data_IF_286086101791
#
_entry.id   IF_286086101791
#
_cell.length_a   1.000
_cell.length_b   1.000
_cell.length_c   1.000
_cell.angle_alpha   90.00
_cell.angle_beta   90.00
_cell.angle_gamma   90.00
#
_symmetry.space_group_name_H-M   'P 1'
#
loop_
_entity.id
_entity.type
_entity.pdbx_description
1 polymer ?
#
# COMPACT_ATOMS: atom_id res chain seq x y z
N UNK A 1 -27.71 -33.55 -5.42
CA UNK A 1 -26.66 -32.94 -4.64
C UNK A 1 -25.30 -32.38 -5.48
N UNK A 2 -25.28 -33.39 -6.44
CA UNK A 2 -23.87 -33.51 -7.19
C UNK A 2 -24.00 -31.85 -8.03
N UNK A 3 -25.02 -30.96 -8.75
CA UNK A 3 -25.34 -30.17 -9.51
C UNK A 3 -25.36 -28.97 -8.62
N UNK A 4 -25.86 -29.02 -7.07
CA UNK A 4 -26.26 -27.93 -6.37
C UNK A 4 -24.47 -27.32 -6.12
N UNK A 5 -24.05 -28.16 -5.70
CA UNK A 5 -22.08 -27.80 -5.47
C UNK A 5 -21.41 -26.92 -6.59
N UNK A 6 -21.72 -27.25 -7.96
CA UNK A 6 -21.04 -26.93 -8.79
C UNK A 6 -21.60 -24.97 -9.20
N UNK A 7 -23.23 -24.67 -8.76
CA UNK A 7 -23.18 -23.55 -8.84
C UNK A 7 -23.05 -22.39 -7.57
N UNK A 8 -22.59 -23.31 -6.35
CA UNK A 8 -22.03 -22.11 -5.32
C UNK A 8 -20.47 -22.23 -5.76
N UNK A 9 -19.73 -22.74 -6.54
CA UNK A 9 -18.53 -23.09 -6.56
C UNK A 9 -18.12 -21.64 -7.79
N UNK A 10 -19.33 -22.16 -8.66
CA UNK A 10 -19.77 -20.53 -9.48
C UNK A 10 -19.80 -19.34 -9.49
N UNK A 11 -20.86 -19.05 -8.57
CA UNK A 11 -20.77 -17.71 -7.15
C UNK A 11 -19.33 -17.21 -6.83
N UNK A 12 -19.12 -18.32 -5.79
CA UNK A 12 -17.37 -17.87 -5.33
C UNK A 12 -15.91 -17.44 -6.36
N UNK A 13 -16.42 -17.80 -7.32
CA UNK A 13 -15.18 -17.59 -8.60
C UNK A 13 -15.21 -16.50 -9.01
N UNK A 14 -16.56 -16.01 -8.72
CA UNK A 14 -16.80 -14.76 -9.58
C UNK A 14 -16.79 -13.80 -8.81
N UNK A 15 -16.02 -13.52 -7.65
CA UNK A 15 -15.31 -12.92 -6.83
C UNK A 15 -13.90 -12.78 -6.79
N UNK A 16 -13.16 -13.66 -7.69
CA UNK A 16 -11.74 -13.66 -7.67
C UNK A 16 -11.42 -12.92 -8.79
N UNK A 17 -11.87 -11.99 -9.29
CA UNK A 17 -11.76 -11.63 -10.48
C UNK A 17 -12.47 -9.74 -10.75
N UNK A 18 -11.86 -9.14 -9.40
CA UNK A 18 -12.32 -7.45 -9.75
C UNK A 18 -11.12 -7.15 -10.24
N UNK A 19 -11.16 -6.50 -11.62
CA UNK A 19 -9.68 -5.41 -12.00
C UNK A 19 -10.83 -4.19 -11.34
N UNK A 20 -9.87 -3.96 -10.20
CA UNK A 20 -10.12 -2.41 -9.45
C UNK A 20 -9.85 -2.67 -8.06
N UNK A 21 -9.44 -3.38 -7.17
CA UNK A 21 -8.84 -3.80 -6.03
C UNK A 21 -7.89 -2.95 -5.95
N UNK A 22 -8.29 -1.50 -5.27
CA UNK A 22 -7.33 -0.57 -5.17
C UNK A 22 -5.91 -1.09 -3.63
N UNK A 23 -5.38 -0.70 -3.58
CA UNK A 23 -4.22 -0.91 -2.36
C UNK A 23 -4.45 -0.40 -0.99
N UNK A 24 -4.10 -1.27 -0.31
CA UNK A 24 -4.34 -0.44 0.78
C UNK A 24 -3.40 -0.69 2.42
N UNK A 25 -3.00 -0.18 3.04
CA UNK A 25 -1.57 -0.15 4.46
C UNK A 25 -2.04 -1.23 4.87
N UNK A 26 -1.85 -2.57 4.23
CA UNK A 26 -2.14 -3.61 5.73
C UNK A 26 -0.85 -3.92 6.79
N UNK A 27 0.22 -3.94 5.94
CA UNK A 27 1.38 -4.31 6.78
C UNK A 27 1.80 -2.86 7.58
N UNK A 28 1.48 -1.51 6.95
CA UNK A 28 1.79 -0.54 7.82
C UNK A 28 0.88 -0.73 8.76
N UNK A 29 -0.72 -0.81 8.82
CA UNK A 29 -1.26 -0.63 9.91
C UNK A 29 -1.00 -1.86 10.85
N UNK A 30 -0.70 -2.93 10.15
CA UNK A 30 -0.59 -4.11 11.44
C UNK A 30 0.87 -3.70 12.31
N UNK A 31 1.74 -3.14 11.80
CA UNK A 31 3.31 -2.66 12.13
C UNK A 31 2.82 -1.73 12.69
N UNK A 32 1.77 -1.05 13.14
CA UNK A 32 1.41 0.03 14.05
C UNK A 32 0.82 -0.51 15.28
N UNK A 33 0.38 -1.71 15.00
CA UNK A 33 -0.03 -2.42 16.20
C UNK A 33 1.14 -2.68 17.59
N UNK A 34 2.50 -2.96 16.98
CA UNK A 34 3.07 -3.54 17.26
C UNK A 34 3.49 -5.00 17.35
N UNK A 35 4.00 -6.03 17.89
CA UNK A 35 4.64 -7.28 17.80
C UNK A 35 3.69 -8.46 17.47
N UNK A 36 2.14 -8.00 18.40
CA UNK A 36 0.95 -9.38 17.90
C UNK A 36 0.60 -9.04 16.56
N UNK A 37 0.28 -7.63 16.03
CA UNK A 37 -0.27 -7.32 14.71
C UNK A 37 0.71 -7.48 13.81
N UNK A 38 2.23 -7.17 13.88
CA UNK A 38 2.86 -7.86 12.76
C UNK A 38 2.66 -9.79 12.79
N UNK A 39 2.69 -10.14 13.79
CA UNK A 39 2.47 -11.60 13.71
C UNK A 39 1.52 -12.08 13.13
N UNK A 40 0.43 -11.75 13.46
CA UNK A 40 -1.39 -11.76 12.42
C UNK A 40 -1.01 -11.52 10.90
N UNK A 41 -0.27 -10.44 10.72
CA UNK A 41 -0.08 -9.93 9.21
C UNK A 41 0.64 -11.26 8.81
N UNK A 42 1.04 -12.29 9.27
CA UNK A 42 2.21 -12.98 9.02
C UNK A 42 3.74 -12.38 8.02
N UNK A 43 4.72 -13.34 7.54
CA UNK A 43 5.59 -13.17 6.79
C UNK A 43 5.27 -12.96 5.31
N UNK A 44 5.39 -12.10 4.60
CA UNK A 44 4.95 -12.00 3.32
C UNK A 44 6.16 -12.63 2.32
N UNK A 45 6.35 -13.47 1.07
CA UNK A 45 6.89 -13.85 0.07
C UNK A 45 7.46 -12.68 -0.60
N UNK A 46 8.45 -12.67 -1.06
CA UNK A 46 9.02 -11.75 -2.14
C UNK A 46 8.07 -11.56 -3.01
N UNK A 47 7.48 -12.28 -3.89
CA UNK A 47 6.64 -12.51 -4.59
C UNK A 47 5.43 -11.36 -4.28
N UNK A 48 5.00 -11.70 -2.93
CA UNK A 48 3.83 -10.52 -2.05
C UNK A 48 3.95 -9.19 -2.36
N UNK A 49 5.38 -9.14 -1.85
CA UNK A 49 6.21 -7.69 -1.90
C UNK A 49 6.12 -7.10 -3.30
N UNK A 50 6.64 -7.95 -4.27
CA UNK A 50 6.34 -7.13 -5.93
C UNK A 50 5.25 -7.02 -6.31
N UNK A 51 3.96 -8.17 -6.04
CA UNK A 51 2.71 -7.77 -6.29
C UNK A 51 2.09 -6.59 -5.48
N UNK A 52 2.19 -6.49 -4.70
CA UNK A 52 2.14 -5.33 -3.87
C UNK A 52 2.70 -3.73 -3.89
N UNK A 53 4.12 -3.83 -4.77
CA UNK A 53 4.35 -3.03 -5.16
C UNK A 53 4.04 -2.56 -6.93
N UNK A 54 3.28 -3.67 -7.18
CA UNK A 54 2.68 -3.39 -8.34
C UNK A 54 1.92 -2.32 -8.65
N UNK A 55 0.99 -2.87 -7.49
CA UNK A 55 -0.31 -2.45 -7.52
C UNK A 55 -0.36 -0.84 -6.84
N UNK A 56 0.29 -0.56 -5.91
CA UNK A 56 0.61 0.79 -5.50
C UNK A 56 1.20 1.95 -6.49
N UNK A 57 1.80 0.86 -7.52
CA UNK A 57 2.31 1.82 -8.42
C UNK A 57 1.82 2.25 -9.59
N UNK A 58 0.80 1.07 -9.90
CA UNK A 58 -0.22 1.36 -11.29
C UNK A 58 -1.14 2.08 -10.31
N UNK A 59 -1.69 2.01 -9.41
CA UNK A 59 -2.92 2.73 -8.84
C UNK A 59 -2.04 4.50 -8.53
N UNK A 60 -1.25 4.70 -8.41
CA UNK A 60 -0.73 5.78 -8.25
C UNK A 60 -0.39 6.64 -9.74
N UNK A 61 -0.07 6.10 -10.78
CA UNK A 61 0.40 6.30 -11.80
C UNK A 61 -0.75 6.41 -12.59
N UNK A 62 -2.40 6.14 -12.06
CA UNK A 62 -3.23 5.86 -12.77
C UNK A 62 -3.85 6.86 -12.16
N UNK A 63 -3.62 7.43 -10.98
CA UNK A 63 -4.09 8.61 -9.93
C UNK A 63 -3.58 9.78 -10.81
N UNK A 64 -2.05 10.06 -11.17
CA UNK A 64 -1.63 10.99 -12.02
C UNK A 64 -2.47 11.36 -13.91
N UNK A 65 -2.62 10.45 -13.90
CA UNK A 65 -3.36 10.29 -15.14
C UNK A 65 -4.77 10.86 -15.26
N UNK A 66 -5.40 10.17 -14.16
CA UNK A 66 -6.43 11.09 -13.67
C UNK A 66 -6.76 12.21 -13.23
N UNK A 67 -5.62 12.47 -13.36
CA UNK A 67 -5.30 14.29 -12.63
C UNK A 67 -5.89 14.57 -11.14
N UNK A 68 -5.69 13.09 -10.00
CA UNK A 68 -6.36 13.02 -8.75
C UNK A 68 -5.17 14.17 -8.58
N UNK A 69 -5.41 15.05 -7.24
CA UNK A 69 -4.97 15.93 -6.57
C UNK A 69 -3.75 15.19 -6.41
N UNK A 70 -2.49 16.11 -6.77
CA UNK A 70 -1.03 15.88 -6.71
C UNK A 70 -0.48 15.41 -4.96
N UNK A 71 -1.04 16.14 -4.34
CA UNK A 71 -0.69 15.98 -3.11
C UNK A 71 -1.40 15.27 -2.33
N UNK A 72 -2.45 14.46 -2.66
CA UNK A 72 -3.07 13.41 -2.00
C UNK A 72 -2.49 12.39 -2.69
N UNK A 73 -2.09 12.05 -4.22
CA UNK A 73 -1.47 10.94 -4.65
C UNK A 73 -0.15 10.98 -3.95
N UNK A 74 0.83 12.28 -3.56
CA UNK A 74 1.96 11.84 -3.05
C UNK A 74 1.78 11.29 -1.80
N UNK A 75 1.13 11.63 -0.80
CA UNK A 75 0.57 11.61 0.56
C UNK A 75 0.14 9.72 0.26
N UNK A 76 -0.67 9.35 -0.49
CA UNK A 76 -0.76 7.87 -0.59
C UNK A 76 0.35 7.30 -1.21
N UNK A 77 1.11 7.81 -1.96
CA UNK A 77 2.76 7.15 -2.11
C UNK A 77 3.55 7.24 -1.09
N UNK A 78 3.40 7.93 0.11
CA UNK A 78 4.45 7.44 0.95
C UNK A 78 3.69 6.47 1.96
N UNK A 79 2.62 6.61 2.09
CA UNK A 79 1.55 5.12 3.07
C UNK A 79 2.34 3.97 2.04
N UNK A 80 2.14 4.03 0.88
CA UNK A 80 2.69 2.86 -0.02
C UNK A 80 4.02 2.53 0.29
N UNK A 81 5.34 3.20 0.28
CA UNK A 81 6.41 3.27 0.82
C UNK A 81 6.83 2.60 2.12
N UNK A 82 5.70 2.95 3.27
CA UNK A 82 5.82 2.62 4.78
C UNK A 82 5.01 0.71 4.74
N UNK A 83 4.20 0.72 3.81
CA UNK A 83 3.58 -0.65 3.68
C UNK A 83 4.49 -1.58 3.25
N UNK A 84 5.40 -0.89 2.26
CA UNK A 84 6.19 -2.16 1.36
C UNK A 84 7.44 -1.78 1.95
N UNK A 85 7.43 -1.14 2.89
CA UNK A 85 8.61 -1.33 3.55
C UNK A 85 8.61 -2.10 5.31
N UNK A 86 7.11 -2.01 5.52
CA UNK A 86 6.75 -2.81 6.31
C UNK A 86 6.81 -4.29 6.13
N UNK A 87 6.09 -4.53 4.76
CA UNK A 87 6.45 -5.91 4.18
C UNK A 87 7.94 -6.81 4.27
N UNK A 88 9.11 -5.50 3.59
CA UNK A 88 10.23 -5.99 3.74
C UNK A 88 10.84 -6.21 5.31
N UNK A 89 10.62 -5.47 5.61
CA UNK A 89 11.36 -5.60 6.65
C UNK A 89 10.19 -7.57 7.88
N UNK A 90 9.23 -7.36 7.45
CA UNK A 90 8.61 -9.22 7.83
C UNK A 90 9.49 -10.00 7.11
N UNK A 91 9.48 -9.81 5.84
CA UNK A 91 10.03 -10.69 4.95
C UNK A 91 11.32 -11.12 5.15
N UNK A 92 12.24 -10.12 5.52
CA UNK A 92 13.53 -10.67 6.00
C UNK A 92 14.04 -10.44 7.00
N UNK A 93 13.02 -10.61 8.21
CA UNK A 93 13.34 -11.16 9.98
C UNK A 93 14.03 -9.34 10.30
N UNK A 94 13.78 -8.39 10.22
CA UNK A 94 14.17 -7.38 10.55
C UNK A 94 15.08 -6.42 10.27
N UNK A 95 16.25 -6.33 8.98
CA UNK A 95 17.53 -5.71 8.65
C UNK A 95 16.92 -4.66 7.88
N UNK A 96 17.43 -3.71 8.66
CA UNK A 96 17.14 -1.93 8.80
C UNK A 96 17.86 -1.96 7.10
N UNK A 97 18.49 -2.30 7.02
CA UNK A 97 19.35 -1.79 5.69
C UNK A 97 18.51 -2.35 4.38
N UNK A 98 17.90 -3.64 4.41
CA UNK A 98 16.84 -3.92 3.37
C UNK A 98 15.39 -3.36 3.04
N UNK A 99 15.25 -2.43 4.57
CA UNK A 99 14.10 -1.80 4.95
C UNK A 99 14.50 -0.38 4.07
N UNK A 100 15.47 0.06 4.30
CA UNK A 100 15.97 1.45 3.96
C UNK A 100 15.95 1.11 1.95
N UNK A 101 16.68 -0.13 1.45
CA UNK A 101 16.82 -0.28 0.48
C UNK A 101 15.92 -0.58 -0.36
N UNK A 102 14.60 -0.78 0.64
CA UNK A 102 13.24 -1.31 -0.15
C UNK A 102 12.18 -0.06 -0.71
N UNK A 103 12.49 0.81 0.85
CA UNK A 103 11.87 1.80 0.61
C UNK A 103 12.34 3.10 -0.01
N UNK A 104 14.08 3.37 -0.10
CA UNK A 104 14.42 4.03 -1.37
C UNK A 104 13.69 3.93 -2.55
N UNK A 105 14.01 2.42 -2.80
CA UNK A 105 13.89 2.06 -4.54
C UNK A 105 12.42 2.30 -4.95
N UNK A 106 11.32 2.41 -4.15
CA UNK A 106 10.21 2.57 -4.09
C UNK A 106 9.79 4.16 -4.15
N UNK A 107 10.43 5.07 -3.52
CA UNK A 107 10.32 6.65 -3.40
C UNK A 107 10.73 6.76 -4.52
N UNK A 108 12.28 6.16 -5.20
CA UNK A 108 12.16 7.08 -6.30
C UNK A 108 11.75 6.24 -7.43
N UNK A 109 10.70 5.28 -7.80
CA UNK A 109 9.74 4.74 -8.36
C UNK A 109 8.54 5.96 -7.98
N UNK A 110 8.22 6.34 -7.38
CA UNK A 110 7.31 7.50 -7.25
C UNK A 110 7.38 8.52 -8.00
N UNK A 111 8.49 9.38 -7.15
CA UNK A 111 9.09 9.77 -8.52
C UNK A 111 9.07 9.93 -9.93
N UNK A 112 9.03 8.57 -10.43
CA UNK A 112 9.39 8.80 -12.11
C UNK A 112 7.79 8.42 -12.22
N UNK A 113 6.91 7.70 -11.79
CA UNK A 113 5.58 7.89 -12.12
C UNK A 113 4.80 8.94 -11.79
N UNK A 114 4.92 10.29 -11.57
CA UNK A 114 4.67 11.72 -10.88
C UNK A 114 5.11 12.24 -12.91
N UNK A 115 6.22 11.80 -13.50
CA UNK A 115 6.60 12.24 -14.54
C UNK A 115 6.12 11.90 -15.62
N UNK A 116 5.95 10.03 -15.96
CA UNK A 116 5.34 9.70 -16.35
C UNK A 116 4.07 10.13 -17.17
N UNK A 117 4.21 9.78 -18.67
CA UNK A 117 2.82 9.70 -19.29
C UNK A 117 2.77 8.52 -19.70
N UNK A 118 1.19 8.43 -18.64
CA UNK A 118 0.43 7.02 -18.75
C UNK A 118 -0.93 7.36 -19.53
N UNK A 119 -1.84 6.39 -20.73
CA UNK A 119 -2.98 6.03 -20.96
C UNK A 119 -4.13 6.40 -19.75
N UNK A 120 -4.76 7.44 -20.34
CA UNK A 120 -5.52 7.92 -19.05
C UNK A 120 -7.06 6.48 -19.13
N UNK A 121 -6.77 5.90 -17.73
CA UNK A 121 -8.17 4.78 -17.57
C UNK A 121 -9.60 5.11 -17.86
N UNK A 122 -10.18 4.23 -17.53
CA UNK A 122 -11.89 4.94 -17.61
C UNK A 122 -12.53 5.43 -16.77
N UNK A 123 -13.22 6.59 -16.54
CA UNK A 123 -14.35 7.07 -16.40
C UNK A 123 -14.21 6.93 -14.71
N UNK A 124 -14.71 5.49 -14.21
CA UNK A 124 -15.10 4.60 -13.33
C UNK A 124 -14.30 4.78 -12.20
N UNK A 125 -12.74 4.42 -13.11
CA UNK A 125 -11.45 3.98 -12.43
C UNK A 125 -11.14 5.08 -11.87
N UNK A 126 -10.89 6.51 -12.74
CA UNK A 126 -10.65 7.88 -11.92
C UNK A 126 -11.42 8.54 -10.71
N UNK A 127 -12.52 7.78 -10.91
CA UNK A 127 -13.68 8.18 -10.01
C UNK A 127 -13.40 7.42 -8.79
N UNK A 128 -13.28 6.15 -8.64
CA UNK A 128 -12.20 5.17 -7.76
C UNK A 128 -11.15 5.30 -7.30
N UNK A 129 -10.38 6.08 -8.03
CA UNK A 129 -9.10 6.86 -7.54
C UNK A 129 -9.04 7.83 -6.80
N UNK A 130 -9.91 8.84 -7.15
CA UNK A 130 -10.08 10.07 -6.76
C UNK A 130 -10.49 9.99 -5.25
N UNK A 131 -11.65 8.88 -4.85
CA UNK A 131 -11.77 8.36 -3.51
C UNK A 131 -10.82 7.75 -2.74
N UNK A 132 -10.19 6.81 -3.61
CA UNK A 132 -9.07 5.38 -2.96
C UNK A 132 -8.03 7.07 -2.06
N UNK A 133 -7.11 7.67 -2.93
CA UNK A 133 -6.31 8.38 -2.82
C UNK A 133 -6.11 9.57 -1.33
N UNK A 134 -7.43 9.87 -1.20
CA UNK A 134 -7.02 10.83 0.14
C UNK A 134 -7.54 9.46 1.52
N UNK A 135 -8.45 8.62 1.37
CA UNK A 135 -8.84 7.30 2.17
C UNK A 135 -7.47 6.69 2.57
N UNK A 136 -6.65 6.23 1.49
CA UNK A 136 -5.09 5.20 1.67
C UNK A 136 -3.89 6.74 2.32
N UNK A 137 -3.91 7.94 1.97
CA UNK A 137 -3.89 8.80 3.02
C UNK A 137 -4.23 9.04 4.64
N UNK A 138 -5.08 8.92 4.94
CA UNK A 138 -6.01 9.07 6.24
C UNK A 138 -5.36 7.41 6.61
N UNK A 139 -5.97 6.35 6.45
CA UNK A 139 -5.25 5.24 6.97
C UNK A 139 -3.99 5.09 7.28
N UNK A 140 -2.68 5.94 6.65
CA UNK A 140 -1.53 5.84 6.48
C UNK A 140 -0.89 7.06 7.80
N UNK A 141 -1.47 7.85 8.17
CA UNK A 141 -1.53 8.79 8.93
C UNK A 141 -2.04 8.52 10.32
N UNK A 142 -3.24 7.45 10.25
CA UNK A 142 -3.53 6.83 11.44
C UNK A 142 -2.41 5.54 11.97
N UNK A 143 -2.24 5.16 11.10
CA UNK A 143 -1.04 3.72 11.67
C UNK A 143 0.29 4.83 11.69
N UNK A 144 0.46 5.72 11.35
CA UNK A 144 1.60 7.04 12.07
C UNK A 144 1.24 7.17 13.96
N UNK A 145 0.40 7.69 13.54
CA UNK A 145 -0.05 8.25 15.29
C UNK A 145 -0.81 6.64 16.29
N UNK A 146 -0.99 5.54 15.78
CA UNK A 146 -0.63 4.70 16.49
C UNK A 146 0.48 4.04 16.64
N UNK A 147 1.38 3.64 15.97
CA UNK A 147 2.74 3.97 16.09
C UNK A 147 3.50 4.47 17.01
N UNK A 148 3.10 5.87 16.89
CA UNK A 148 3.81 7.04 17.71
C UNK A 148 3.54 6.68 19.41
N UNK A 149 1.92 6.69 19.42
CA UNK A 149 1.16 5.88 20.59
C UNK A 149 1.39 4.69 20.83
N UNK A 150 2.00 4.01 20.57
CA UNK A 150 2.38 2.52 20.93
C UNK A 150 3.96 2.71 21.17
N UNK A 151 4.30 3.73 21.35
CA UNK A 151 6.25 3.85 21.26
C UNK A 151 7.07 2.99 20.43
N UNK A 152 6.06 2.89 19.39
CA UNK A 152 7.15 2.33 17.88
C UNK A 152 8.19 3.11 17.06
N UNK A 153 8.20 4.06 17.34
CA UNK A 153 8.69 4.99 16.83
C UNK A 153 10.31 5.76 16.98
N UNK A 154 10.76 5.46 18.37
CA UNK A 154 11.77 6.24 18.87
C UNK A 154 13.21 5.77 18.58
N UNK A 155 13.26 4.90 17.24
CA UNK A 155 14.51 5.10 16.09
C UNK A 155 14.67 4.49 15.30
N UNK A 156 15.23 5.95 14.58
CA UNK A 156 15.91 5.52 13.17
C UNK A 156 14.49 5.68 11.95
N UNK A 157 13.05 5.79 12.50
CA UNK A 157 12.08 5.44 11.35
C UNK A 157 11.10 6.94 10.76
N UNK A 158 11.99 7.94 11.80
CA UNK A 158 11.39 9.33 12.16
C UNK A 158 11.30 9.86 10.98
N UNK A 159 12.36 10.26 9.97
CA UNK A 159 12.43 11.12 8.96
C UNK A 159 11.75 10.83 7.62
N UNK A 160 11.19 9.91 7.24
CA UNK A 160 10.14 9.21 6.11
C UNK A 160 8.63 9.48 6.61
N UNK A 161 8.32 9.17 8.10
CA UNK A 161 7.15 9.66 8.55
C UNK A 161 6.94 10.88 9.10
N UNK A 162 7.56 11.97 9.43
CA UNK A 162 7.96 13.40 9.26
C UNK A 162 7.23 13.93 8.29
N UNK A 163 7.43 13.14 6.80
CA UNK A 163 6.86 14.06 5.66
C UNK A 163 5.26 13.68 5.28
N UNK A 164 5.38 12.55 6.13
CA UNK A 164 3.66 12.31 6.36
C UNK A 164 2.43 13.21 7.47
N UNK A 165 3.05 14.10 8.37
CA UNK A 165 2.32 14.63 9.27
C UNK A 165 2.30 16.44 8.88
N UNK A 166 3.04 16.59 7.51
CA UNK A 166 2.60 18.10 7.49
C UNK A 166 1.37 18.71 6.20
#
# INVERSE_FOLDING_TARGET
MRQTSLALLALLAACATVPGVLPTPRYADAASRGMWGALLAGRPTRAQVDEATERWSEALGDSFACHVSTRQVIDAGLVGALDIGAMNAASSGGGAEEVRAGVGRYIVRLASLATQQRERPSPGRCDALAQWAPHAAEAGREAVRRARANGLMDNNYGLLMDLLVR
#
